data_IF_834108769808
#
_entry.id   IF_834108769808
#
_cell.length_a   1.000
_cell.length_b   1.000
_cell.length_c   1.000
_cell.angle_alpha   90.00
_cell.angle_beta   90.00
_cell.angle_gamma   90.00
#
_symmetry.space_group_name_H-M   'P 1'
#
loop_
_entity.id
_entity.type
_entity.pdbx_description
1 polymer ?
#
# COMPACT_ATOMS: atom_id res chain seq x y z
N UNK A 1 -6.40 8.24 -34.82
CA UNK A 1 -7.63 8.92 -33.57
C UNK A 1 -7.41 9.04 -32.63
N UNK A 2 -7.12 10.50 -31.84
CA UNK A 2 -6.42 10.74 -30.94
C UNK A 2 -8.10 10.05 -29.56
N UNK A 3 -7.87 9.54 -28.68
CA UNK A 3 -8.63 8.59 -27.70
C UNK A 3 -9.28 9.89 -26.61
N UNK A 4 -10.97 10.77 -26.89
CA UNK A 4 -10.78 11.50 -26.16
C UNK A 4 -10.99 11.19 -24.66
N UNK A 5 -10.15 11.59 -23.71
CA UNK A 5 -9.66 11.01 -22.31
C UNK A 5 -10.88 11.34 -21.88
N UNK A 6 -11.72 11.15 -20.92
CA UNK A 6 -12.43 11.79 -20.35
C UNK A 6 -12.20 12.21 -19.38
N UNK A 7 -12.89 13.84 -19.26
CA UNK A 7 -12.55 14.86 -18.30
C UNK A 7 -12.46 13.90 -16.57
N UNK A 8 -12.90 13.28 -16.22
CA UNK A 8 -12.68 12.37 -14.62
C UNK A 8 -11.37 12.15 -14.73
N UNK A 9 -11.24 11.15 -15.81
CA UNK A 9 -9.63 10.38 -15.83
C UNK A 9 -8.55 11.66 -16.04
N UNK A 10 -8.82 12.81 -16.85
CA UNK A 10 -7.38 13.74 -17.25
C UNK A 10 -7.74 14.41 -15.59
N UNK A 11 -9.11 14.74 -14.71
CA UNK A 11 -8.70 15.14 -13.14
C UNK A 11 -8.15 14.44 -12.15
N UNK A 12 -8.22 13.48 -12.37
CA UNK A 12 -7.91 12.05 -11.32
C UNK A 12 -6.20 11.70 -12.05
N UNK A 13 -5.72 12.06 -12.98
CA UNK A 13 -3.96 12.30 -13.19
C UNK A 13 -3.47 13.55 -13.18
N UNK A 14 -4.34 14.41 -12.88
CA UNK A 14 -3.92 15.90 -12.41
C UNK A 14 -4.17 15.72 -11.21
N UNK A 15 -4.74 15.34 -10.17
CA UNK A 15 -4.76 15.15 -8.65
C UNK A 15 -3.72 14.44 -8.12
N UNK A 16 -3.68 13.23 -8.85
CA UNK A 16 -2.57 12.49 -8.07
C UNK A 16 -1.08 12.63 -8.89
N UNK A 17 -1.09 13.46 -10.13
CA UNK A 17 0.37 13.62 -10.43
C UNK A 17 1.00 14.81 -9.01
N UNK A 18 -0.11 16.33 -8.84
CA UNK A 18 -0.19 17.17 -7.74
C UNK A 18 0.36 15.96 -6.50
N UNK A 19 -0.24 15.56 -5.99
CA UNK A 19 -0.21 14.47 -4.69
C UNK A 19 1.32 14.23 -4.55
N UNK A 20 1.64 13.38 -5.32
CA UNK A 20 3.07 12.10 -5.55
C UNK A 20 3.98 13.45 -5.82
N UNK A 21 3.86 14.70 -6.63
CA UNK A 21 5.18 15.86 -6.92
C UNK A 21 5.32 16.51 -5.18
N UNK A 22 4.21 16.65 -4.68
CA UNK A 22 4.63 17.44 -3.17
C UNK A 22 5.00 15.94 -2.21
N UNK A 23 4.30 14.99 -2.42
CA UNK A 23 5.29 14.04 -1.21
C UNK A 23 6.65 14.05 -1.95
N UNK A 24 6.80 13.91 -3.29
CA UNK A 24 8.16 13.31 -3.55
C UNK A 24 9.14 15.03 -3.12
N UNK A 25 8.81 15.90 -3.54
CA UNK A 25 9.58 17.45 -2.86
C UNK A 25 10.21 17.01 -1.33
N UNK A 26 8.98 16.62 -0.83
CA UNK A 26 8.99 16.49 0.69
C UNK A 26 10.20 15.66 1.41
N UNK A 27 9.84 14.07 0.50
CA UNK A 27 10.82 13.32 0.94
C UNK A 27 12.10 13.48 0.70
N UNK A 28 12.14 14.14 -0.55
CA UNK A 28 13.48 14.58 -0.96
C UNK A 28 14.19 15.45 -0.11
N UNK A 29 13.39 16.26 0.26
CA UNK A 29 13.92 17.78 1.38
C UNK A 29 14.48 17.05 2.74
N UNK A 30 13.87 15.95 3.57
CA UNK A 30 13.50 15.67 4.93
C UNK A 30 14.35 14.51 4.75
N UNK A 31 14.13 13.52 4.00
CA UNK A 31 14.83 12.16 3.98
C UNK A 31 13.53 11.03 4.13
N UNK A 32 13.52 10.05 4.46
CA UNK A 32 12.67 8.94 4.57
C UNK A 32 12.88 9.02 6.26
N UNK A 33 11.70 9.24 6.96
CA UNK A 33 11.81 9.69 8.68
C UNK A 33 10.44 9.45 8.85
N UNK A 34 10.07 8.70 9.90
CA UNK A 34 8.60 8.58 10.62
C UNK A 34 8.14 9.79 10.46
N UNK A 35 8.52 11.04 10.52
CA UNK A 35 8.06 12.22 10.38
C UNK A 35 7.59 12.75 9.15
N UNK A 36 8.62 12.17 7.76
CA UNK A 36 8.73 12.84 6.72
C UNK A 36 7.47 11.99 5.94
N UNK A 37 7.19 10.57 6.35
CA UNK A 37 6.00 9.39 5.91
C UNK A 37 4.56 10.35 6.79
N UNK A 38 5.03 11.09 7.91
CA UNK A 38 3.46 11.07 8.44
C UNK A 38 2.78 12.21 7.64
N UNK A 39 3.56 13.24 7.40
CA UNK A 39 3.18 14.49 6.40
C UNK A 39 2.80 14.03 5.21
N UNK A 40 4.02 12.62 4.40
CA UNK A 40 3.36 12.10 3.45
C UNK A 40 1.97 11.52 3.22
N UNK A 41 1.66 10.95 4.37
CA UNK A 41 0.16 10.43 4.85
C UNK A 41 -1.27 11.59 4.55
N UNK A 42 -0.43 12.64 5.36
CA UNK A 42 -1.32 13.72 5.22
C UNK A 42 -1.89 13.96 3.57
N UNK A 43 -0.97 14.41 2.55
CA UNK A 43 -1.04 14.49 1.49
C UNK A 43 -1.95 13.20 0.77
N UNK A 44 -1.45 12.15 0.92
CA UNK A 44 -2.29 11.06 0.45
C UNK A 44 -3.78 10.77 0.95
N UNK A 45 -4.26 11.67 2.24
CA UNK A 45 -5.52 11.16 3.23
C UNK A 45 -5.88 12.31 2.37
N UNK A 46 -5.39 13.82 2.29
CA UNK A 46 -6.02 14.37 0.51
C UNK A 46 -6.69 14.42 -0.31
N UNK A 47 -5.82 13.50 -0.85
CA UNK A 47 -6.06 12.51 -2.25
C UNK A 47 -7.39 12.03 -2.37
N UNK A 48 -7.29 11.09 -1.51
CA UNK A 48 -8.60 10.10 -0.75
C UNK A 48 -9.81 10.82 -0.85
N UNK A 49 -10.01 12.21 -0.52
CA UNK A 49 -11.12 13.32 -0.20
C UNK A 49 -11.99 13.08 -1.61
N UNK A 50 -11.12 12.77 -2.46
CA UNK A 50 -11.71 13.06 -4.08
C UNK A 50 -12.85 11.87 -4.33
N UNK A 51 -13.97 11.47 -3.82
CA UNK A 51 -14.29 10.19 -3.76
C UNK A 51 -15.16 9.87 -5.22
N UNK A 52 -15.68 11.30 -5.74
CA UNK A 52 -15.77 11.46 -7.49
C UNK A 52 -14.82 10.94 -8.54
N UNK A 53 -13.49 10.92 -7.91
CA UNK A 53 -12.60 10.36 -8.33
C UNK A 53 -11.91 9.26 -8.36
N UNK A 54 -12.13 8.51 -6.92
CA UNK A 54 -11.52 7.20 -6.22
C UNK A 54 -12.89 6.66 -5.69
N UNK A 55 -12.98 5.49 -6.50
CA UNK A 55 -14.05 4.68 -5.58
C UNK A 55 -13.83 3.19 -6.49
N UNK A 56 -14.92 2.16 -5.43
CA UNK A 56 -14.98 0.82 -6.00
C UNK A 56 -15.75 0.64 -6.74
N UNK A 57 -16.39 1.41 -7.84
CA UNK A 57 -16.69 1.62 -9.07
C UNK A 57 -16.16 1.83 -10.18
N UNK A 58 -14.92 2.41 -10.07
CA UNK A 58 -13.83 2.50 -10.93
C UNK A 58 -12.71 1.74 -10.78
N UNK A 59 -12.74 1.58 -9.30
CA UNK A 59 -11.18 0.04 -9.12
C UNK A 59 -11.99 -0.91 -8.08
N UNK A 60 -12.94 -1.90 -9.24
CA UNK A 60 -13.30 -2.66 -8.54
C UNK A 60 -12.27 -3.73 -8.30
N UNK A 61 -13.02 -4.62 -7.24
CA UNK A 61 -12.47 -6.17 -6.86
C UNK A 61 -12.22 -7.07 -8.27
N UNK A 62 -11.63 -7.47 -9.16
CA UNK A 62 -11.62 -8.45 -9.98
C UNK A 62 -11.53 -9.90 -9.06
N UNK A 63 -12.57 -11.03 -9.93
CA UNK A 63 -11.94 -12.31 -9.32
C UNK A 63 -12.97 -12.83 -7.76
N UNK A 64 -14.09 -12.58 -7.27
CA UNK A 64 -14.84 -12.90 -6.46
C UNK A 64 -14.23 -12.91 -5.22
N UNK A 65 -14.62 -13.72 -4.32
CA UNK A 65 -14.88 -13.88 -2.61
C UNK A 65 -13.12 -13.92 -2.07
N UNK A 66 -12.67 -13.48 -1.21
CA UNK A 66 -11.32 -13.21 -0.60
C UNK A 66 -10.19 -12.64 -1.64
N UNK A 67 -10.62 -12.07 -2.54
CA UNK A 67 -9.93 -11.46 -3.13
C UNK A 67 -9.19 -9.87 -3.45
N UNK A 68 -8.47 -10.05 -4.09
CA UNK A 68 -7.72 -8.37 -4.13
C UNK A 68 -7.15 -8.11 -5.90
N UNK A 69 -7.45 -6.59 -5.44
CA UNK A 69 -6.96 -6.05 -6.90
C UNK A 69 -6.09 -4.91 -7.15
N UNK A 70 -5.04 -4.81 -7.76
CA UNK A 70 -3.94 -3.75 -7.84
C UNK A 70 -4.23 -3.20 -8.81
N UNK A 71 -4.32 -1.66 -8.50
CA UNK A 71 -4.37 -0.90 -9.64
C UNK A 71 -3.39 0.13 -9.99
N UNK A 72 -2.33 -0.04 -10.86
CA UNK A 72 -0.93 1.31 -11.03
C UNK A 72 -1.93 2.38 -11.77
N UNK A 73 -1.87 3.22 -10.37
CA UNK A 73 -2.26 4.90 -10.74
C UNK A 73 -1.17 5.81 -11.45
N UNK A 74 0.36 5.83 -10.90
CA UNK A 74 1.43 6.14 -11.02
C UNK A 74 2.74 5.88 -10.45
N UNK A 75 3.71 5.89 -11.50
CA UNK A 75 5.06 5.74 -11.63
C UNK A 75 5.88 6.30 -11.92
N UNK A 76 6.96 6.70 -11.73
CA UNK A 76 7.98 7.54 -12.35
C UNK A 76 9.21 6.39 -13.23
N UNK A 77 9.59 7.07 -14.12
CA UNK A 77 10.53 6.63 -14.81
C UNK A 77 11.97 5.41 -14.63
N UNK A 78 12.05 5.57 -13.40
CA UNK A 78 12.93 4.97 -12.13
C UNK A 78 12.22 4.03 -11.49
N UNK A 79 11.00 3.64 -11.32
CA UNK A 79 10.05 2.95 -11.05
C UNK A 79 10.01 3.28 -9.53
N UNK A 80 10.51 4.87 -8.75
CA UNK A 80 10.30 5.25 -7.52
C UNK A 80 8.50 5.46 -7.84
N UNK A 81 8.40 6.43 -5.80
CA UNK A 81 7.37 6.85 -5.72
C UNK A 81 5.89 6.00 -6.78
N UNK A 82 5.31 4.86 -6.48
CA UNK A 82 5.01 3.87 -7.00
C UNK A 82 3.11 4.13 -6.39
N UNK A 83 2.62 4.82 -6.89
CA UNK A 83 1.24 4.90 -6.35
C UNK A 83 0.33 4.15 -7.00
N UNK A 84 -0.74 3.30 -5.95
CA UNK A 84 -1.90 2.31 -6.46
C UNK A 84 -2.89 2.70 -5.75
N UNK A 85 -3.94 1.95 -6.41
CA UNK A 85 -5.48 1.54 -5.38
C UNK A 85 -5.41 0.55 -5.36
N UNK A 86 -5.67 -0.28 -4.11
CA UNK A 86 -5.96 -1.50 -4.09
C UNK A 86 -7.40 -1.79 -3.09
N UNK A 87 -8.05 -2.93 -4.02
CA UNK A 87 -8.93 -2.79 -3.44
C UNK A 87 -9.04 -4.45 -2.72
N UNK A 88 -9.93 -4.84 -2.18
CA UNK A 88 -10.20 -6.02 -1.69
C UNK A 88 -11.67 -6.62 -0.75
N UNK A 89 -11.78 -8.00 -1.20
CA UNK A 89 -13.26 -8.48 -0.33
C UNK A 89 -12.95 -9.21 0.74
N UNK A 90 -13.98 -8.70 1.82
CA UNK A 90 -13.77 -9.47 2.93
C UNK A 90 -12.98 -11.07 3.00
N UNK A 91 -12.34 -11.71 3.75
CA UNK A 91 -11.69 -12.56 4.00
C UNK A 91 -10.18 -12.40 3.55
N UNK A 92 -9.77 -11.74 2.19
CA UNK A 92 -8.54 -11.52 1.73
C UNK A 92 -7.96 -10.93 2.95
N UNK A 93 -6.71 -11.90 2.72
CA UNK A 93 -5.49 -11.22 3.93
C UNK A 93 -4.15 -11.75 3.42
N UNK A 94 -3.41 -10.85 3.64
CA UNK A 94 -1.67 -10.67 3.60
C UNK A 94 -1.02 -11.30 4.84
N UNK A 95 -0.09 -12.40 4.49
CA UNK A 95 0.60 -13.01 5.48
C UNK A 95 1.55 -11.57 6.13
N UNK A 96 2.23 -11.60 7.20
CA UNK A 96 3.11 -10.27 7.94
C UNK A 96 4.26 -10.48 6.69
N UNK A 97 4.56 -9.30 6.45
CA UNK A 97 5.55 -9.07 5.16
C UNK A 97 6.29 -7.31 5.26
N UNK A 98 7.53 -7.71 4.68
CA UNK A 98 8.34 -6.37 4.52
C UNK A 98 8.07 -5.78 3.26
N UNK A 99 8.58 -4.42 3.26
CA UNK A 99 8.00 -3.81 1.97
C UNK A 99 9.86 -3.64 1.20
N UNK A 100 10.58 -3.70 1.74
CA UNK A 100 12.31 -3.67 1.74
C UNK A 100 12.23 -1.99 0.77
N UNK A 101 11.20 -1.26 1.33
CA UNK A 101 11.04 0.51 0.95
C UNK A 101 9.89 0.97 1.93
N UNK A 102 10.21 2.33 2.21
CA UNK A 102 8.83 3.25 2.71
C UNK A 102 7.55 3.00 2.07
N UNK A 103 6.59 2.71 2.65
CA UNK A 103 5.16 2.45 2.22
C UNK A 103 4.20 3.64 3.45
N UNK A 104 3.43 4.33 2.78
CA UNK A 104 2.36 5.09 3.40
C UNK A 104 0.84 4.66 2.49
N UNK A 105 0.03 3.86 3.61
CA UNK A 105 -1.54 3.53 3.14
C UNK A 105 -2.82 4.58 3.57
N UNK A 106 -3.52 4.80 2.97
CA UNK A 106 -4.73 5.82 3.46
C UNK A 106 -5.75 5.12 2.77
N UNK A 107 -6.94 5.25 3.79
CA UNK A 107 -8.21 4.47 2.94
C UNK A 107 -8.90 5.79 2.59
N UNK A 108 -9.99 5.00 1.34
CA UNK A 108 -10.66 5.35 0.71
C UNK A 108 -11.95 5.26 0.97
N UNK A 109 -12.54 3.81 0.80
CA UNK A 109 -13.34 3.41 1.00
C UNK A 109 -13.65 2.12 2.14
N UNK A 110 -14.59 1.53 2.93
CA UNK A 110 -14.22 0.83 4.03
C UNK A 110 -13.64 0.56 4.88
N UNK A 111 -12.91 -0.57 5.16
CA UNK A 111 -12.06 -0.41 6.74
C UNK A 111 -11.25 -1.71 6.25
N UNK A 112 -9.48 -1.73 6.37
CA UNK A 112 -8.41 -2.39 6.73
C UNK A 112 -8.23 -2.56 8.00
N UNK A 113 -7.64 -3.81 8.36
CA UNK A 113 -7.19 -3.78 9.81
C UNK A 113 -5.75 -4.15 8.79
N UNK A 114 -4.72 -3.27 9.73
CA UNK A 114 -3.64 -3.83 10.00
C UNK A 114 -3.15 -3.76 10.84
N UNK A 115 -1.91 -5.56 10.96
CA UNK A 115 -1.44 -5.78 12.27
C UNK A 115 -0.55 -5.63 11.69
N UNK A 116 0.82 -4.59 13.04
CA UNK A 116 2.18 -4.96 12.91
C UNK A 116 2.97 -5.43 14.01
N UNK A 117 3.80 -5.93 13.38
CA UNK A 117 5.20 -7.12 13.99
C UNK A 117 6.66 -6.54 14.30
N UNK A 118 7.24 -6.60 15.53
CA UNK A 118 8.42 -6.56 16.12
C UNK A 118 9.52 -7.79 15.14
N UNK A 119 10.79 -7.77 14.91
CA UNK A 119 11.01 -9.45 15.10
C UNK A 119 11.90 -9.31 16.13
N UNK A 120 11.93 -10.61 16.82
CA UNK A 120 12.47 -10.78 18.34
C UNK A 120 12.89 -11.75 18.25
N UNK A 121 13.88 -11.96 16.99
CA UNK A 121 14.91 -12.72 17.32
C UNK A 121 15.93 -11.84 17.14
N UNK A 122 17.57 -12.46 16.70
CA UNK A 122 18.35 -11.88 16.18
C UNK A 122 19.09 -11.91 15.16
N UNK A 123 18.22 -11.94 14.03
CA UNK A 123 18.46 -11.96 12.84
C UNK A 123 19.53 -12.52 11.92
N UNK A 124 20.08 -13.21 12.41
CA UNK A 124 21.37 -14.25 11.78
C UNK A 124 21.48 -15.15 11.10
N UNK A 125 19.99 -16.19 11.13
CA UNK A 125 20.27 -17.51 10.40
C UNK A 125 18.97 -16.82 9.95
N UNK A 126 20.05 -17.19 8.03
CA UNK A 126 19.30 -17.48 7.30
C UNK A 126 18.22 -18.11 7.16
N UNK A 127 16.95 -17.15 6.89
CA UNK A 127 15.40 -18.18 6.50
C UNK A 127 14.94 -18.13 7.58
N UNK A 128 15.33 -17.84 8.97
CA UNK A 128 14.35 -17.76 10.52
C UNK A 128 13.95 -16.89 10.87
N UNK A 129 13.28 -16.36 11.32
CA UNK A 129 12.66 -15.20 12.17
C UNK A 129 11.11 -15.49 12.60
N UNK A 130 11.80 -14.83 13.86
CA UNK A 130 10.49 -14.78 14.64
C UNK A 130 9.87 -13.63 14.96
N UNK A 131 8.91 -13.26 14.99
CA UNK A 131 8.33 -12.08 14.64
C UNK A 131 7.10 -12.31 16.09
N UNK A 132 6.69 -11.07 15.97
CA UNK A 132 5.49 -10.82 16.99
C UNK A 132 4.71 -9.78 16.92
N UNK A 133 3.04 -9.67 17.22
CA UNK A 133 2.62 -8.80 16.92
C UNK A 133 2.41 -7.93 17.95
N UNK A 134 2.48 -6.80 17.62
CA UNK A 134 2.59 -5.27 18.72
C UNK A 134 1.69 -4.84 19.02
N UNK A 135 1.20 -4.44 17.61
CA UNK A 135 -0.62 -3.41 17.83
C UNK A 135 -1.19 -3.77 16.35
N UNK A 136 -2.17 -3.08 16.65
CA UNK A 136 -2.98 -2.95 15.29
C UNK A 136 -3.81 -1.62 15.00
N UNK A 137 -3.79 -1.23 13.56
CA UNK A 137 -4.80 0.42 12.92
C UNK A 137 -5.82 -0.35 12.03
N UNK A 138 -6.82 0.33 12.43
CA UNK A 138 -7.82 0.49 11.57
C UNK A 138 -7.60 1.56 10.52
N UNK A 139 -7.23 1.22 9.21
CA UNK A 139 -7.53 2.38 8.01
C UNK A 139 -8.70 2.24 7.83
N UNK A 140 -9.12 3.09 7.32
CA UNK A 140 -10.79 3.73 7.17
C UNK A 140 -10.74 5.03 6.07
N UNK A 141 -11.81 5.48 6.00
CA UNK A 141 -11.97 7.09 5.11
C UNK A 141 -11.51 8.30 6.50
N UNK A 142 -10.09 8.90 6.38
CA UNK A 142 -9.63 9.58 6.59
C UNK A 142 -8.49 9.68 7.63
N UNK A 143 -8.18 8.09 7.68
CA UNK A 143 -7.17 7.09 8.50
C UNK A 143 -6.04 6.48 7.88
N UNK A 144 -4.85 6.33 7.98
CA UNK A 144 -3.94 5.50 7.08
C UNK A 144 -2.56 5.18 8.33
N UNK A 145 -2.11 4.59 7.29
CA UNK A 145 -0.50 3.98 8.15
C UNK A 145 0.76 4.15 7.55
N UNK A 146 1.52 4.38 8.03
CA UNK A 146 3.39 4.48 7.40
C UNK A 146 3.79 3.29 7.95
N UNK A 147 5.06 3.30 6.46
CA UNK A 147 5.69 2.08 7.03
C UNK A 147 7.31 2.24 6.73
N UNK A 148 8.14 2.48 7.29
CA UNK A 148 9.39 2.43 7.10
C UNK A 148 9.83 1.01 6.34
N UNK A 149 11.29 0.86 5.31
CA UNK A 149 11.60 -0.08 4.50
C UNK A 149 11.41 -1.47 5.70
N UNK A 150 11.79 -1.51 6.67
CA UNK A 150 12.12 -2.84 7.84
C UNK A 150 10.77 -2.87 8.56
N UNK A 151 9.72 -2.44 9.00
CA UNK A 151 8.49 -2.32 9.12
C UNK A 151 7.86 -3.76 8.55
N UNK A 152 7.05 -4.46 9.35
CA UNK A 152 6.64 -5.59 9.41
C UNK A 152 5.12 -5.25 9.72
N UNK A 153 4.06 -5.78 8.61
CA UNK A 153 3.40 -5.57 8.88
C UNK A 153 1.95 -7.16 8.00
N UNK A 154 0.61 -6.64 8.06
CA UNK A 154 -0.60 -7.81 7.31
C UNK A 154 -1.46 -6.78 7.38
N UNK A 155 -2.33 -7.21 6.39
CA UNK A 155 -3.42 -6.42 5.55
C UNK A 155 -4.69 -7.74 6.17
N UNK A 156 -6.14 -7.27 6.82
CA UNK A 156 -7.04 -8.07 6.29
C UNK A 156 -8.37 -7.42 6.64
N UNK A 157 -8.75 -7.64 5.49
CA UNK A 157 -10.47 -7.16 5.24
C UNK A 157 -11.18 -8.42 6.18
N UNK A 158 -12.28 -7.07 6.93
CA UNK A 158 -13.19 -7.77 7.82
C UNK A 158 -13.93 -7.28 7.92
N UNK A 159 -14.36 -6.14 6.62
CA UNK A 159 -15.98 -5.71 5.99
C UNK A 159 -16.40 -6.57 5.42
N UNK A 160 -17.74 -6.76 5.51
CA UNK A 160 -19.00 -7.02 4.31
C UNK A 160 -18.40 -6.17 2.74
N UNK A 161 -18.47 -5.25 3.12
CA UNK A 161 -18.24 -3.95 1.58
C UNK A 161 -16.91 -4.46 1.28
N UNK A 162 -16.34 -3.93 -0.37
CA UNK A 162 -15.26 -4.36 -0.30
C UNK A 162 -14.64 -2.79 0.17
N UNK A 163 -13.34 -3.03 0.01
CA UNK A 163 -12.61 -1.66 0.78
C UNK A 163 -11.66 -1.05 -0.43
N UNK A 164 -11.36 0.13 -0.60
CA UNK A 164 -10.67 0.56 -1.60
C UNK A 164 -9.75 1.66 -0.93
N UNK A 165 -8.05 1.62 -0.86
CA UNK A 165 -7.06 2.31 -0.28
C UNK A 165 -6.20 2.62 -1.14
N UNK A 166 -5.44 3.77 -0.65
CA UNK A 166 -3.87 3.90 -1.55
C UNK A 166 -3.22 3.22 -1.09
N UNK A 167 -2.06 3.06 -1.47
CA UNK A 167 -1.06 2.24 -1.69
C UNK A 167 0.20 3.32 -2.06
N UNK A 168 1.12 4.19 -1.70
CA UNK A 168 2.31 4.92 -2.20
C UNK A 168 3.79 3.84 -1.71
N UNK A 169 4.35 3.69 -2.13
CA UNK A 169 5.26 3.14 -2.00
C UNK A 169 6.56 3.91 -2.60
N UNK A 170 7.77 3.95 -2.19
CA UNK A 170 8.99 4.22 -2.57
C UNK A 170 9.66 3.60 -3.26
N UNK A 171 9.47 2.67 -3.92
CA UNK A 171 9.89 1.89 -5.08
C UNK A 171 8.84 0.83 -5.22
N UNK A 172 8.18 1.00 -6.69
CA UNK A 172 7.38 -0.48 -7.25
C UNK A 172 7.13 -1.78 -6.68
N UNK A 173 6.52 -2.49 -6.03
CA UNK A 173 6.79 -3.86 -5.51
C UNK A 173 6.52 -4.46 -6.72
N UNK A 174 6.77 -4.31 -8.13
CA UNK A 174 7.32 -5.14 -9.10
C UNK A 174 8.86 -5.49 -8.96
N UNK A 175 9.08 -4.00 -8.63
CA UNK A 175 10.99 -4.02 -8.35
C UNK A 175 11.60 -4.33 -7.23
N UNK A 176 10.77 -4.71 -6.08
CA UNK A 176 11.47 -5.03 -4.97
C UNK A 176 11.40 -7.33 -4.31
N UNK A 177 12.35 -7.22 -5.30
CA UNK A 177 12.63 -8.90 -5.23
C UNK A 177 13.01 -9.42 -3.46
N UNK A 178 13.66 -8.63 -2.77
CA UNK A 178 14.08 -8.98 -1.42
C UNK A 178 13.13 -9.11 -0.36
N UNK A 179 11.70 -8.51 -0.68
CA UNK A 179 10.06 -8.53 0.39
C UNK A 179 10.23 -9.60 0.69
N UNK A 180 10.16 -9.81 2.06
CA UNK A 180 9.84 -11.15 2.78
C UNK A 180 8.64 -11.37 3.23
N UNK A 181 8.20 -12.64 2.82
CA UNK A 181 6.73 -12.76 4.09
C UNK A 181 7.46 -13.76 5.19
N UNK A 182 7.03 -13.78 6.48
CA UNK A 182 6.93 -14.30 7.53
C UNK A 182 6.01 -15.70 7.68
N UNK A 183 6.56 -16.17 8.47
CA UNK A 183 5.30 -17.77 8.92
C UNK A 183 5.56 -17.81 10.55
N UNK A 184 4.66 -16.99 11.34
CA UNK A 184 4.52 -17.13 12.41
C UNK A 184 4.84 -18.32 13.20
N UNK A 185 3.98 -19.42 13.00
CA UNK A 185 3.69 -20.98 13.15
C UNK A 185 5.49 -21.70 13.03
N UNK A 186 6.16 -21.19 12.04
CA UNK A 186 7.51 -22.38 11.51
C UNK A 186 8.35 -21.12 12.22
N UNK A 187 8.44 -19.86 12.69
CA UNK A 187 9.42 -19.20 12.52
C UNK A 187 10.75 -19.32 11.49
N UNK A 188 9.76 -18.59 10.49
CA UNK A 188 10.57 -18.69 8.90
C UNK A 188 10.39 -17.72 8.40
N UNK A 189 10.76 -17.40 7.14
CA UNK A 189 10.79 -16.28 6.23
C UNK A 189 11.07 -16.63 4.85
N UNK A 190 10.36 -16.27 3.76
CA UNK A 190 10.46 -16.23 2.77
C UNK A 190 10.22 -15.06 1.70
N UNK A 191 10.82 -15.44 -0.01
CA UNK A 191 10.22 -14.48 -0.36
C UNK A 191 9.46 -13.93 -0.81
N UNK A 192 8.63 -12.96 -1.07
CA UNK A 192 7.27 -12.26 -1.01
C UNK A 192 7.33 -11.37 -2.66
N UNK A 193 7.19 -12.66 -3.63
CA UNK A 193 6.87 -12.09 -4.87
C UNK A 193 5.73 -10.51 -4.72
N UNK A 194 5.96 -9.85 -5.87
CA UNK A 194 4.89 -9.43 -6.07
C UNK A 194 3.30 -9.57 -6.64
N UNK A 195 2.41 -9.45 -6.25
CA UNK A 195 1.02 -9.88 -7.05
C UNK A 195 1.08 -9.87 -8.27
N UNK A 196 0.75 -10.99 -9.46
CA UNK A 196 0.67 -11.08 -10.53
C UNK A 196 0.05 -10.01 -11.24
N UNK A 197 -1.10 -9.68 -10.50
CA UNK A 197 -2.62 -9.01 -11.32
C UNK A 197 -2.32 -7.32 -10.57
N UNK A 198 -1.45 -6.98 -11.59
CA UNK A 198 -1.36 -5.59 -11.55
C UNK A 198 -2.18 -4.84 -12.64
N UNK A 199 -3.25 -4.35 -12.68
CA UNK A 199 -3.80 -3.56 -13.45
C UNK A 199 -2.84 -2.13 -14.28
N UNK A 200 -2.84 -2.04 -15.35
CA UNK A 200 -2.01 -0.97 -15.73
C UNK A 200 -3.02 0.03 -16.90
#
# INVERSE_FOLDING_TARGET
>A
MAETTSPLKTQRKTEINRCVQEIRAMISSNGVTRSALSEAKAHLLELATYQELFNTDFFPVQNGDNASSLYLLSEDVNHEYALYAFSETRGNMTPPHDHTTWAVIAGIEGEELNKFYDRVDDGKSKGQAEIREMHSEVVSIGTGVTLLPEDIHSIHCLVEQPTLNFHLYGRSIEHLPERKSFDMAACTYKHFPANPNIHK
#
